data_IF_137984933352
#
_entry.id   IF_137984933352
#
_cell.length_a   1.000
_cell.length_b   1.000
_cell.length_c   1.000
_cell.angle_alpha   90.00
_cell.angle_beta   90.00
_cell.angle_gamma   90.00
#
_symmetry.space_group_name_H-M   'P 1'
#
loop_
_entity.id
_entity.type
_entity.pdbx_description
1 polymer ?
#
# COMPACT_ATOMS: atom_id res chain seq x y z
N UNK A 1 -23.99 -12.70 -5.48
CA UNK A 1 -23.04 -11.36 -5.01
C UNK A 1 -22.00 -12.21 -4.67
N UNK A 2 -20.53 -12.08 -5.11
CA UNK A 2 -19.55 -12.89 -4.27
C UNK A 2 -18.70 -11.72 -3.72
N UNK A 3 -18.08 -12.13 -2.61
CA UNK A 3 -17.39 -11.44 -1.50
C UNK A 3 -15.84 -11.45 -2.56
N UNK A 4 -15.11 -10.69 -2.30
CA UNK A 4 -13.43 -10.43 -2.92
C UNK A 4 -12.93 -10.08 -1.41
N UNK A 5 -12.07 -11.16 -1.57
CA UNK A 5 -11.15 -10.73 -0.35
C UNK A 5 -9.76 -10.53 -0.70
N UNK A 6 -9.52 -9.20 0.05
CA UNK A 6 -7.87 -8.50 0.58
C UNK A 6 -7.68 -8.49 1.69
N UNK A 7 -6.02 -8.13 1.30
CA UNK A 7 -5.27 -8.35 2.52
C UNK A 7 -4.04 -7.69 2.72
N UNK A 8 -3.66 -6.99 3.55
CA UNK A 8 -2.59 -6.05 4.12
C UNK A 8 -1.45 -6.72 3.83
N UNK A 9 -0.11 -5.83 3.40
CA UNK A 9 0.87 -6.70 3.79
C UNK A 9 1.41 -6.29 5.14
N UNK A 10 0.61 -5.86 6.07
CA UNK A 10 1.17 -5.81 7.47
C UNK A 10 1.02 -7.24 8.15
N UNK A 11 0.40 -7.96 7.65
CA UNK A 11 0.16 -9.96 8.17
C UNK A 11 1.82 -10.25 7.91
N UNK A 12 2.67 -9.67 7.14
CA UNK A 12 4.04 -10.31 6.88
C UNK A 12 4.93 -9.40 7.60
N UNK A 13 4.99 -7.59 7.24
CA UNK A 13 6.19 -7.39 7.56
C UNK A 13 5.27 -5.34 8.12
N UNK A 14 5.98 -5.20 8.98
CA UNK A 14 5.12 -3.75 9.17
C UNK A 14 6.19 -2.51 9.35
N UNK A 15 5.88 -1.81 8.34
CA UNK A 15 6.47 -0.59 7.93
C UNK A 15 7.17 0.44 8.83
N UNK A 16 6.17 0.57 9.79
CA UNK A 16 6.77 1.68 10.94
C UNK A 16 7.13 0.67 12.57
N UNK A 17 7.62 -0.78 11.87
CA UNK A 17 8.61 -1.46 13.05
C UNK A 17 8.53 -2.37 12.45
N UNK A 18 10.24 -2.45 11.47
CA UNK A 18 11.01 -2.73 10.60
C UNK A 18 11.62 -4.15 11.52
N UNK A 19 11.96 -4.34 12.23
CA UNK A 19 11.97 -5.57 13.03
C UNK A 19 10.80 -6.58 13.19
N UNK A 20 9.73 -6.44 12.71
CA UNK A 20 8.94 -7.26 12.35
C UNK A 20 8.62 -7.44 11.32
N UNK A 21 9.37 -8.45 10.80
CA UNK A 21 9.25 -8.79 9.35
C UNK A 21 9.85 -8.19 8.33
N UNK A 22 10.54 -7.24 8.44
CA UNK A 22 11.23 -6.65 7.44
C UNK A 22 12.01 -7.24 6.36
N UNK A 23 12.79 -8.20 6.83
CA UNK A 23 13.80 -9.20 6.17
C UNK A 23 12.43 -10.00 4.90
N UNK A 24 11.28 -9.81 5.39
CA UNK A 24 10.05 -10.84 4.34
C UNK A 24 10.16 -10.58 3.02
N UNK A 25 10.67 -11.44 1.87
CA UNK A 25 10.31 -10.66 0.70
C UNK A 25 9.04 -9.99 0.49
N UNK A 26 9.00 -9.35 -0.78
CA UNK A 26 7.47 -8.91 -1.37
C UNK A 26 6.72 -10.36 -2.21
N UNK A 27 7.61 -10.98 -2.55
CA UNK A 27 7.50 -11.88 -3.17
C UNK A 27 6.99 -13.29 -2.54
N UNK A 28 7.47 -13.48 -1.09
CA UNK A 28 6.97 -14.52 -0.21
C UNK A 28 5.34 -13.11 0.15
N UNK A 29 4.76 -12.65 0.23
CA UNK A 29 3.55 -12.10 0.81
C UNK A 29 2.82 -12.13 -0.42
N UNK A 30 3.16 -11.97 -1.30
CA UNK A 30 2.18 -11.79 -3.14
C UNK A 30 2.04 -13.40 -3.10
N UNK A 31 2.65 -14.59 -2.86
CA UNK A 31 2.79 -16.03 -2.91
C UNK A 31 1.57 -16.31 -2.10
N UNK A 32 1.80 -16.03 -0.76
CA UNK A 32 1.22 -16.73 0.10
C UNK A 32 -0.45 -15.90 0.25
N UNK A 33 -0.57 -14.59 0.24
CA UNK A 33 -1.91 -14.18 -0.55
C UNK A 33 -2.49 -14.97 -0.96
N UNK A 34 -2.05 -15.15 -2.48
CA UNK A 34 -2.55 -15.70 -3.34
C UNK A 34 -2.93 -17.04 -2.80
N UNK A 35 -2.07 -18.00 -2.49
CA UNK A 35 -2.05 -19.19 -2.09
C UNK A 35 -3.16 -19.24 -0.65
N UNK A 36 -3.36 -18.68 0.10
CA UNK A 36 -4.82 -18.55 0.86
C UNK A 36 -5.83 -18.09 0.34
N UNK A 37 -5.96 -17.89 -0.87
CA UNK A 37 -7.27 -17.44 -1.56
C UNK A 37 -7.55 -15.84 -1.57
N UNK A 38 -7.27 -15.31 -1.71
CA UNK A 38 -7.30 -14.09 -0.85
C UNK A 38 -6.88 -13.41 -2.99
N UNK A 39 -7.90 -12.64 -3.49
CA UNK A 39 -7.32 -11.84 -4.73
C UNK A 39 -7.32 -10.21 -5.17
N UNK A 40 -7.19 -9.42 -4.10
CA UNK A 40 -6.48 -8.28 -3.90
C UNK A 40 -5.12 -8.31 -2.45
N UNK A 41 -4.69 -7.19 -2.58
CA UNK A 41 -3.09 -6.57 -1.51
C UNK A 41 -3.66 -5.09 -1.41
N UNK A 42 -2.99 -4.50 -0.43
CA UNK A 42 -3.18 -3.68 -0.40
C UNK A 42 -1.48 -3.18 -0.57
N UNK A 43 -1.33 -1.44 -0.69
CA UNK A 43 0.15 -1.71 -1.42
C UNK A 43 0.97 -1.21 0.29
N UNK A 44 2.29 -1.42 0.10
CA UNK A 44 3.25 -1.13 1.24
C UNK A 44 4.37 -1.11 0.88
N UNK A 45 4.93 -0.30 1.86
CA UNK A 45 6.64 0.23 1.41
C UNK A 45 7.25 -0.66 1.03
N UNK A 46 7.35 -2.04 0.37
CA UNK A 46 8.33 -2.81 -0.57
C UNK A 46 7.28 -2.78 -1.76
N UNK A 47 6.31 -2.23 -1.78
CA UNK A 47 5.77 -2.40 -3.32
C UNK A 47 6.41 -1.53 -4.13
N UNK A 48 6.62 -1.81 -5.42
CA UNK A 48 7.10 -1.03 -6.69
C UNK A 48 6.40 0.38 -6.63
N UNK A 49 6.38 1.39 -6.83
CA UNK A 49 5.96 2.76 -7.08
C UNK A 49 5.48 3.44 -8.41
N UNK A 50 6.03 2.26 -9.51
CA UNK A 50 5.63 2.79 -10.60
C UNK A 50 4.68 1.49 -11.51
N UNK A 51 3.39 2.26 -11.79
CA UNK A 51 2.60 0.71 -12.59
C UNK A 51 3.23 0.04 -13.52
N UNK A 52 4.20 0.71 -14.00
CA UNK A 52 4.83 -0.72 -15.36
C UNK A 52 5.22 -1.90 -14.36
N UNK A 53 6.09 -1.30 -13.46
CA UNK A 53 6.54 -2.82 -12.16
C UNK A 53 5.77 -3.41 -11.98
N UNK A 54 4.49 -2.66 -11.15
CA UNK A 54 3.76 -3.01 -9.94
C UNK A 54 2.23 -4.44 -10.81
N UNK A 55 1.92 -3.68 -11.81
CA UNK A 55 1.19 -4.77 -12.44
C UNK A 55 1.43 -5.65 -13.04
N UNK A 56 2.59 -6.54 -13.65
CA UNK A 56 2.92 -7.43 -14.12
C UNK A 56 3.43 -8.27 -12.71
N UNK A 57 3.80 -7.78 -11.76
CA UNK A 57 4.72 -8.45 -10.04
C UNK A 57 2.68 -9.35 -9.78
N UNK A 58 1.69 -7.81 -9.90
CA UNK A 58 0.49 -8.51 -9.14
C UNK A 58 0.38 -9.47 -9.79
N UNK A 59 0.11 -9.48 -11.68
CA UNK A 59 -0.32 -10.43 -12.19
C UNK A 59 -0.20 -11.84 -11.94
N UNK A 60 1.20 -11.88 -11.89
CA UNK A 60 2.29 -12.98 -12.20
C UNK A 60 1.77 -14.01 -10.86
N UNK A 61 0.93 -13.06 -9.58
CA UNK A 61 0.19 -13.71 -8.26
C UNK A 61 -0.80 -14.14 -8.88
N UNK A 62 -1.78 -13.73 -9.28
CA UNK A 62 -3.13 -13.30 -9.51
C UNK A 62 -3.55 -12.45 -8.99
N UNK A 63 -2.94 -11.77 -8.37
CA UNK A 63 -3.66 -10.61 -7.46
C UNK A 63 -3.68 -9.42 -7.67
N UNK A 64 -4.74 -8.36 -7.12
CA UNK A 64 -5.29 -6.93 -7.88
C UNK A 64 -4.48 -5.99 -6.77
N UNK A 65 -4.52 -4.65 -7.38
CA UNK A 65 -3.92 -3.51 -6.11
C UNK A 65 -5.54 -3.02 -5.48
N UNK A 66 -5.83 -3.71 -4.01
CA UNK A 66 -6.98 -3.13 -3.90
C UNK A 66 -7.56 -1.88 -3.15
N UNK A 67 -5.93 -1.43 -2.24
CA UNK A 67 -5.68 -0.37 -1.64
C UNK A 67 -4.67 0.13 -1.52
N UNK A 68 -3.79 1.19 -0.68
CA UNK A 68 -2.88 1.81 -0.21
C UNK A 68 -2.85 2.59 0.67
N UNK A 69 -2.40 2.71 1.50
CA UNK A 69 -1.95 3.80 2.57
C UNK A 69 -1.43 5.01 2.07
N UNK A 70 -2.13 6.38 2.44
CA UNK A 70 -1.09 7.98 2.18
C UNK A 70 -1.68 8.25 3.50
N UNK A 71 -0.01 8.79 3.90
CA UNK A 71 -0.18 9.81 5.41
C UNK A 71 0.15 11.18 4.70
N UNK A 72 -1.36 11.84 4.72
CA UNK A 72 -1.08 13.66 4.45
C UNK A 72 -0.32 14.51 5.63
N UNK A 73 0.25 15.79 5.06
CA UNK A 73 0.65 16.20 5.78
C UNK A 73 0.05 17.82 5.99
N UNK A 74 -1.30 17.71 5.82
CA UNK A 74 -1.96 18.88 5.65
C UNK A 74 -1.81 19.83 6.70
N UNK A 75 -1.23 19.69 7.81
CA UNK A 75 -0.52 20.46 9.02
C UNK A 75 0.48 21.30 8.76
N UNK A 76 1.55 20.67 7.90
CA UNK A 76 2.80 21.52 7.11
C UNK A 76 2.77 21.93 5.82
N UNK A 77 2.32 21.15 5.04
CA UNK A 77 2.13 21.46 3.99
C UNK A 77 1.04 22.70 3.76
N UNK A 78 0.94 23.56 2.55
CA UNK A 78 0.21 24.07 1.76
C UNK A 78 -0.71 22.90 1.33
N UNK A 79 -2.18 23.25 1.22
CA UNK A 79 -3.22 22.29 0.39
C UNK A 79 -2.52 22.23 -1.70
N UNK A 80 -1.81 23.02 -1.84
CA UNK A 80 -1.41 23.35 -3.09
C UNK A 80 -0.08 22.02 -3.31
N UNK A 81 1.05 22.12 -2.35
CA UNK A 81 2.16 21.41 -2.06
C UNK A 81 1.37 19.80 -2.02
N UNK A 82 0.15 19.53 -1.13
CA UNK A 82 0.19 17.97 -0.66
C UNK A 82 -1.07 17.43 -2.05
N UNK A 83 -1.62 18.05 -2.61
CA UNK A 83 -2.01 18.19 -3.95
C UNK A 83 -0.76 17.44 -4.68
N UNK A 84 0.44 17.83 -5.42
CA UNK A 84 1.07 17.85 -6.33
C UNK A 84 2.10 16.43 -5.38
N UNK A 85 1.82 16.13 -3.99
CA UNK A 85 2.39 15.43 -3.26
C UNK A 85 1.73 13.97 -3.87
N UNK A 86 0.44 14.19 -3.74
CA UNK A 86 -0.52 12.83 -3.95
C UNK A 86 -0.39 12.64 -4.96
N UNK A 87 -0.19 13.30 -6.27
CA UNK A 87 -0.71 12.98 -7.63
C UNK A 87 0.20 11.52 -7.92
N UNK A 88 1.43 11.23 -7.95
CA UNK A 88 1.78 9.86 -8.50
C UNK A 88 1.31 8.93 -7.22
N UNK A 89 0.81 8.68 -6.18
CA UNK A 89 -0.15 7.58 -5.55
C UNK A 89 -1.22 7.70 -6.74
N UNK A 90 -2.27 8.83 -6.80
CA UNK A 90 -3.57 8.51 -7.55
C UNK A 90 -3.08 8.22 -8.84
N UNK A 91 -1.69 8.40 -9.40
CA UNK A 91 -1.68 7.93 -10.62
C UNK A 91 -1.35 6.64 -10.91
N UNK A 92 -0.46 6.12 -9.78
CA UNK A 92 -0.62 4.21 -9.23
C UNK A 92 -1.91 3.59 -9.61
N UNK A 93 -2.60 4.03 -8.19
CA UNK A 93 -3.76 4.05 -8.26
C UNK A 93 -4.87 3.57 -9.48
N UNK A 94 -5.08 4.42 -9.98
CA UNK A 94 -5.65 4.42 -11.40
C UNK A 94 -5.17 3.83 -11.88
N UNK A 95 -3.85 3.57 -12.61
CA UNK A 95 -3.47 2.97 -13.62
C UNK A 95 -3.43 1.27 -13.07
N UNK A 96 -3.77 0.87 -11.69
CA UNK A 96 -3.94 -0.38 -11.02
C UNK A 96 -5.29 -0.49 -10.95
N UNK A 97 -6.05 0.10 -11.15
CA UNK A 97 -7.46 0.43 -11.07
C UNK A 97 -8.31 -0.35 -9.87
N UNK A 98 -7.10 0.65 -8.51
CA UNK A 98 -7.40 0.38 -7.57
C UNK A 98 -8.83 1.11 -6.80
N UNK A 99 -10.01 0.50 -6.33
CA UNK A 99 -11.15 0.83 -6.07
C UNK A 99 -11.08 2.21 -4.73
N UNK A 100 -10.03 2.26 -3.99
CA UNK A 100 -10.11 3.07 -2.83
C UNK A 100 -8.62 3.33 -2.44
N UNK A 101 -8.45 4.53 -1.74
CA UNK A 101 -6.72 4.92 -1.04
C UNK A 101 -7.53 4.76 0.33
N UNK A 102 -6.55 4.55 1.06
CA UNK A 102 -6.71 5.10 2.73
C UNK A 102 -5.85 6.06 2.98
N UNK A 103 -6.48 7.65 3.46
CA UNK A 103 -6.00 8.60 3.40
C UNK A 103 -6.15 9.07 4.90
N UNK A 104 -5.24 9.24 5.71
CA UNK A 104 -4.77 9.97 6.98
C UNK A 104 -3.50 11.18 6.72
N UNK A 105 -4.58 12.21 7.72
CA UNK A 105 -3.50 13.16 8.17
C UNK A 105 -2.71 13.17 9.01
N UNK A 106 -1.48 12.76 8.78
CA UNK A 106 -0.42 11.28 10.12
C UNK A 106 0.51 12.71 10.76
N UNK A 107 0.43 14.47 10.18
CA UNK A 107 1.37 15.62 10.62
C UNK A 107 0.93 15.48 11.85
N UNK A 108 1.77 15.69 12.59
CA UNK A 108 1.63 15.98 14.38
C UNK A 108 1.17 14.86 15.10
N UNK A 109 0.83 13.67 14.77
CA UNK A 109 0.20 12.41 15.29
C UNK A 109 1.61 11.57 16.27
N UNK A 110 1.15 11.15 17.71
CA UNK A 110 1.90 10.40 18.06
C UNK A 110 2.85 9.02 17.62
N UNK A 111 1.84 8.68 16.41
CA UNK A 111 2.10 7.41 15.30
C UNK A 111 3.98 7.62 15.15
N UNK A 112 4.74 6.69 15.66
CA UNK A 112 5.60 6.45 14.96
C UNK A 112 6.78 7.57 15.74
N UNK A 113 6.32 7.90 17.29
CA UNK A 113 7.24 8.82 18.56
C UNK A 113 7.43 7.74 19.51
N UNK A 114 9.17 7.55 19.75
CA UNK A 114 9.51 6.67 20.38
C UNK A 114 9.13 6.68 22.05
N UNK A 115 8.82 7.93 22.46
CA UNK A 115 8.36 8.12 23.92
C UNK A 115 7.18 7.27 24.34
#
# INVERSE_FOLDING_TARGET
MSVKLGIAPIAWSNDDMPELGGDTPLEQCLLEASQAGFIGIESGGKFPKKSEELIPKLNEFKLNLCSGWYGANLRKNTLEDEKKVIQDQLKLFKDCKAPCIVFAVVAGSIQGDPD
#
